data_IF_410681336705
#
_entry.id   IF_410681336705
#
_cell.length_a   1.000
_cell.length_b   1.000
_cell.length_c   1.000
_cell.angle_alpha   90.00
_cell.angle_beta   90.00
_cell.angle_gamma   90.00
#
_symmetry.space_group_name_H-M   'P 1'
#
loop_
_entity.id
_entity.type
_entity.pdbx_description
1 polymer ?
#
# COMPACT_ATOMS: atom_id res chain seq x y z
N UNK A 1 -9.55 -1.28 32.02
CA UNK A 1 -8.28 -1.30 31.84
C UNK A 1 -8.18 -1.25 29.89
N UNK A 2 -9.04 -2.00 29.05
CA UNK A 2 -8.24 -1.73 27.72
C UNK A 2 -8.49 -0.07 26.91
N UNK A 3 -9.46 0.36 27.87
CA UNK A 3 -9.48 2.01 27.42
C UNK A 3 -8.02 3.04 27.53
N UNK A 4 -7.50 2.28 28.75
CA UNK A 4 -6.52 2.56 29.44
C UNK A 4 -4.84 2.14 28.74
N UNK A 5 -5.33 0.92 28.23
CA UNK A 5 -4.03 0.62 27.07
C UNK A 5 -4.22 1.18 25.59
N UNK A 6 -5.35 1.56 25.32
CA UNK A 6 -5.81 2.75 24.26
C UNK A 6 -5.25 3.77 24.37
N UNK A 7 -5.32 4.59 25.72
CA UNK A 7 -4.84 5.85 25.75
C UNK A 7 -3.27 5.82 25.51
N UNK A 8 -2.79 5.16 26.09
CA UNK A 8 -1.05 4.89 26.49
C UNK A 8 -0.41 4.69 25.31
N UNK A 9 -1.05 3.67 24.15
CA UNK A 9 -0.73 4.12 23.02
C UNK A 9 -0.90 4.68 21.77
N UNK A 10 -2.07 5.65 21.92
CA UNK A 10 -2.22 7.11 21.50
C UNK A 10 -1.17 8.14 22.36
N UNK A 11 -0.60 8.07 23.25
CA UNK A 11 0.54 9.08 23.79
C UNK A 11 1.90 8.52 23.47
N UNK A 12 1.87 7.19 22.46
CA UNK A 12 3.08 6.69 22.39
C UNK A 12 3.88 5.73 23.51
N UNK A 13 3.39 5.75 24.52
CA UNK A 13 3.71 4.79 25.72
C UNK A 13 4.06 3.34 25.58
N UNK A 14 4.20 2.51 24.50
CA UNK A 14 3.80 1.15 23.81
C UNK A 14 4.41 0.35 24.87
N UNK A 15 5.34 0.64 25.76
CA UNK A 15 5.89 -0.77 26.70
C UNK A 15 4.59 -0.86 28.07
N UNK A 16 4.18 0.33 28.48
CA UNK A 16 3.07 0.56 28.93
C UNK A 16 1.46 0.00 28.65
N UNK A 17 1.48 0.32 27.39
CA UNK A 17 0.34 -0.61 26.48
C UNK A 17 0.03 -1.84 26.17
N UNK A 18 1.38 -2.54 26.31
CA UNK A 18 1.87 -3.55 25.92
C UNK A 18 1.33 -4.58 26.97
N UNK A 19 2.11 -4.44 28.40
CA UNK A 19 2.26 -4.71 29.66
C UNK A 19 0.50 -4.76 30.12
N UNK A 20 -0.44 -3.59 29.91
CA UNK A 20 -1.68 -3.67 30.02
C UNK A 20 -2.33 -4.62 29.18
N UNK A 21 -1.94 -4.71 28.11
CA UNK A 21 -2.78 -5.63 27.09
C UNK A 21 -2.26 -6.78 27.59
N UNK A 22 -1.04 -7.62 27.71
CA UNK A 22 -1.06 -8.98 28.45
C UNK A 22 -1.49 -9.12 29.40
N UNK A 23 -1.50 -7.96 30.69
CA UNK A 23 -2.10 -8.39 32.35
C UNK A 23 -4.17 -8.80 31.59
N UNK A 24 -4.27 -7.55 30.96
CA UNK A 24 -5.79 -8.62 30.36
C UNK A 24 -6.00 -9.70 29.66
N UNK A 25 -5.17 -9.96 28.87
CA UNK A 25 -5.35 -11.14 28.53
C UNK A 25 -4.86 -12.27 29.14
N UNK A 26 -4.12 -12.09 30.35
CA UNK A 26 -3.68 -13.19 31.41
C UNK A 26 -5.09 -13.33 32.15
N UNK A 27 -6.30 -12.55 32.57
CA UNK A 27 -7.57 -12.68 33.15
C UNK A 27 -8.43 -12.91 32.15
N UNK A 28 -8.25 -12.61 31.02
CA UNK A 28 -9.72 -13.18 30.03
C UNK A 28 -8.61 -12.68 28.72
N UNK A 29 -8.03 -14.33 28.15
CA UNK A 29 -7.50 -15.04 27.00
C UNK A 29 -8.16 -14.79 25.34
N UNK A 30 -9.89 -14.85 25.74
CA UNK A 30 -10.67 -14.40 24.61
C UNK A 30 -10.77 -13.20 24.41
N UNK A 31 -10.01 -11.44 25.09
CA UNK A 31 -10.72 -10.74 24.52
C UNK A 31 -9.46 -9.88 23.29
N UNK A 32 -9.98 -10.58 22.32
CA UNK A 32 -10.05 -10.03 21.00
C UNK A 32 -9.42 -8.85 21.22
N UNK A 33 -9.89 -7.44 21.14
CA UNK A 33 -9.94 -6.60 21.15
C UNK A 33 -8.45 -6.16 21.51
N UNK A 34 -8.24 -6.38 22.70
CA UNK A 34 -6.55 -6.82 23.37
C UNK A 34 -5.76 -6.92 22.88
N UNK A 35 -5.89 -8.32 22.08
CA UNK A 35 -5.19 -9.17 21.33
C UNK A 35 -4.46 -8.21 19.89
N UNK A 36 -5.83 -7.63 19.65
CA UNK A 36 -5.37 -6.98 17.96
C UNK A 36 -4.50 -5.91 18.66
N UNK A 37 -5.44 -5.24 19.67
CA UNK A 37 -3.63 -3.89 20.08
C UNK A 37 -2.19 -4.37 20.27
N UNK A 38 -2.41 -5.71 21.23
CA UNK A 38 -1.05 -6.03 21.24
C UNK A 38 -0.46 -6.26 19.95
N UNK A 39 -1.25 -7.45 18.90
CA UNK A 39 -0.55 -7.54 17.74
C UNK A 39 -0.15 -6.45 16.91
N UNK A 40 -1.28 -5.17 17.09
CA UNK A 40 -0.26 -3.91 16.40
C UNK A 40 1.06 -3.71 17.06
N UNK A 41 1.04 -3.50 18.43
CA UNK A 41 2.12 -2.77 19.49
C UNK A 41 3.15 -4.10 18.99
N UNK A 42 3.37 -4.82 19.37
CA UNK A 42 4.32 -6.15 18.43
C UNK A 42 4.92 -6.09 17.04
N UNK A 43 4.16 -5.41 16.35
CA UNK A 43 4.40 -5.37 14.52
C UNK A 43 4.95 -4.21 14.45
N UNK A 44 4.88 -2.38 15.32
CA UNK A 44 5.14 -1.50 15.39
C UNK A 44 7.11 -2.12 16.11
N UNK A 45 7.19 -3.46 17.37
CA UNK A 45 8.15 -3.40 17.78
C UNK A 45 8.75 -4.34 16.54
N UNK A 46 8.68 -4.33 16.01
CA UNK A 46 9.08 -5.45 14.03
C UNK A 46 9.32 -7.05 14.86
N UNK A 47 8.65 -7.16 15.70
CA UNK A 47 7.98 -8.50 15.99
C UNK A 47 6.97 -9.10 15.04
N UNK A 48 7.10 -9.41 14.16
CA UNK A 48 6.00 -9.92 13.21
C UNK A 48 5.66 -11.26 13.31
N UNK A 49 6.79 -12.40 13.87
CA UNK A 49 6.02 -13.82 14.20
C UNK A 49 5.07 -13.49 15.44
N UNK A 50 5.34 -12.79 16.40
CA UNK A 50 4.22 -13.05 17.70
C UNK A 50 3.29 -12.24 17.40
N UNK A 51 3.13 -10.93 16.80
CA UNK A 51 1.95 -10.41 15.96
C UNK A 51 0.88 -10.92 15.24
N UNK A 52 1.90 -12.15 14.14
CA UNK A 52 0.67 -12.59 13.44
C UNK A 52 0.32 -13.68 14.34
N UNK A 53 1.25 -14.47 14.98
CA UNK A 53 0.79 -15.64 16.07
C UNK A 53 -0.69 -15.71 16.96
N UNK A 54 -0.34 -14.17 17.66
CA UNK A 54 -1.52 -12.84 17.98
C UNK A 54 -3.10 -12.96 16.71
N UNK A 55 -3.00 -12.24 16.02
CA UNK A 55 -3.51 -12.26 15.14
C UNK A 55 -4.55 -13.90 14.22
N UNK A 56 -3.77 -14.92 14.05
CA UNK A 56 -3.90 -16.32 13.99
C UNK A 56 -4.78 -16.87 15.24
N UNK A 57 -4.45 -17.04 16.06
CA UNK A 57 -5.28 -17.42 17.64
C UNK A 57 -6.66 -16.49 17.64
N UNK A 58 -7.16 -15.28 17.07
CA UNK A 58 -7.72 -14.75 16.70
C UNK A 58 -8.96 -15.10 15.94
N UNK A 59 -8.09 -15.69 14.88
CA UNK A 59 -8.89 -16.47 13.21
C UNK A 59 -9.35 -17.72 13.76
N UNK A 60 -8.63 -18.38 13.83
CA UNK A 60 -9.17 -19.52 14.72
C UNK A 60 -10.41 -19.96 15.46
N UNK A 61 -10.27 -19.09 16.38
CA UNK A 61 -11.64 -19.08 17.27
C UNK A 61 -12.82 -17.57 16.37
N UNK A 62 -11.87 -16.99 15.60
CA UNK A 62 -13.53 -16.42 14.89
C UNK A 62 -13.06 -15.85 13.53
N UNK A 63 -13.46 -16.78 12.71
CA UNK A 63 -12.91 -16.69 11.06
C UNK A 63 -13.48 -15.39 10.37
N UNK A 64 -14.44 -14.88 11.18
CA UNK A 64 -15.34 -14.11 10.43
C UNK A 64 -14.66 -12.92 11.08
N UNK A 65 -13.75 -12.15 11.85
CA UNK A 65 -13.06 -11.29 11.85
C UNK A 65 -12.46 -10.80 10.81
N UNK A 66 -12.82 -10.06 9.94
CA UNK A 66 -12.15 -9.69 8.66
C UNK A 66 -11.53 -8.21 8.79
N UNK A 67 -11.61 -7.41 10.60
CA UNK A 67 -10.69 -6.45 10.77
C UNK A 67 -9.56 -7.27 10.99
N UNK A 68 -9.37 -8.41 11.86
CA UNK A 68 -8.35 -9.55 12.21
C UNK A 68 -7.60 -10.27 10.44
N UNK A 69 -8.29 -10.43 9.62
CA UNK A 69 -7.52 -11.41 8.52
C UNK A 69 -7.11 -9.78 7.66
N UNK A 70 -8.01 -8.65 7.35
CA UNK A 70 -7.05 -7.86 6.25
C UNK A 70 -5.67 -7.28 7.40
N UNK A 71 -5.91 -7.12 8.47
CA UNK A 71 -4.47 -6.90 9.14
C UNK A 71 -3.66 -8.29 9.20
N UNK A 72 -3.66 -9.07 8.67
CA UNK A 72 -2.68 -10.52 9.00
C UNK A 72 -2.85 -10.48 7.53
N UNK A 73 -3.01 -10.02 6.77
CA UNK A 73 -2.96 -9.81 4.86
C UNK A 73 -1.24 -8.81 4.90
N UNK A 74 -1.77 -7.94 5.38
CA UNK A 74 -0.95 -7.13 5.60
C UNK A 74 0.43 -7.45 6.27
N UNK A 75 0.64 -8.44 7.23
CA UNK A 75 1.20 -8.99 7.93
C UNK A 75 2.16 -10.02 7.26
N UNK A 76 1.72 -10.83 6.05
CA UNK A 76 1.91 -11.72 5.53
C UNK A 76 2.82 -11.62 4.57
N UNK A 77 2.16 -10.50 4.11
CA UNK A 77 3.19 -9.46 2.57
C UNK A 77 4.53 -9.19 3.09
N UNK A 78 4.39 -8.25 4.40
CA UNK A 78 5.86 -8.05 5.00
C UNK A 78 6.32 -8.95 4.98
N UNK A 79 5.97 -10.14 6.14
CA UNK A 79 6.78 -11.83 5.93
C UNK A 79 7.48 -12.08 4.68
N UNK A 80 6.91 -12.25 3.76
CA UNK A 80 7.16 -12.81 2.40
C UNK A 80 6.71 -13.98 2.59
N UNK A 81 5.03 -13.73 2.90
CA UNK A 81 4.17 -15.12 3.02
C UNK A 81 2.71 -15.16 2.73
N UNK A 82 2.45 -14.41 1.48
CA UNK A 82 1.39 -13.84 0.97
C UNK A 82 0.36 -15.65 0.99
N UNK A 83 1.16 -16.64 0.45
CA UNK A 83 0.50 -17.77 0.33
C UNK A 83 -0.36 -18.43 1.02
N UNK A 84 0.05 -18.06 2.28
CA UNK A 84 -0.60 -18.50 3.58
C UNK A 84 -1.90 -17.71 3.98
N UNK A 85 -2.26 -16.75 3.30
CA UNK A 85 -3.28 -16.09 3.52
C UNK A 85 -4.68 -16.80 2.37
N UNK A 86 -3.96 -18.13 1.39
CA UNK A 86 -5.02 -18.45 1.06
C UNK A 86 -5.85 -19.60 1.65
N UNK A 87 -5.47 -19.73 2.99
CA UNK A 87 -6.07 -20.96 3.61
C UNK A 87 -6.91 -20.52 4.73
N UNK A 88 -6.36 -19.14 5.03
CA UNK A 88 -7.65 -18.10 6.22
C UNK A 88 -8.60 -17.77 5.31
N UNK A 89 -8.78 -17.17 4.24
CA UNK A 89 -9.91 -16.85 3.16
C UNK A 89 -10.26 -18.12 2.75
N UNK A 90 -9.94 -19.03 2.67
CA UNK A 90 -11.04 -20.21 2.55
C UNK A 90 -11.59 -20.74 3.93
N UNK A 91 -10.76 -20.98 5.10
CA UNK A 91 -11.62 -20.86 6.43
C UNK A 91 -12.71 -19.64 6.90
N UNK A 92 -12.49 -18.37 6.21
CA UNK A 92 -13.44 -17.67 6.60
C UNK A 92 -14.35 -17.46 5.38
N UNK A 93 -14.49 -17.96 4.29
CA UNK A 93 -15.43 -18.43 3.31
C UNK A 93 -16.42 -19.53 3.75
N UNK A 94 -15.80 -20.34 4.84
CA UNK A 94 -17.00 -21.93 5.07
C UNK A 94 -17.48 -21.34 5.97
N UNK A 95 -17.07 -20.27 7.12
CA UNK A 95 -17.68 -20.30 8.57
C UNK A 95 -18.91 -19.77 8.52
N UNK A 96 -19.33 -18.90 7.40
CA UNK A 96 -20.82 -18.71 6.91
C UNK A 96 -21.40 -19.15 5.73
N UNK A 97 -22.89 -19.41 5.29
CA UNK A 97 -22.73 -19.28 4.40
C UNK A 97 -23.78 -18.38 3.28
N UNK A 98 -23.15 -16.50 3.96
CA UNK A 98 -23.60 -15.66 3.28
C UNK A 98 -22.15 -15.10 3.39
N UNK A 99 -21.02 -15.36 3.80
CA UNK A 99 -19.35 -15.48 4.00
C UNK A 99 -19.42 -14.29 2.49
N UNK A 100 -19.39 -15.71 1.53
CA UNK A 100 -19.00 -14.86 0.02
C UNK A 100 -19.58 -13.33 -0.79
N UNK A 101 -20.49 -13.10 0.41
CA UNK A 101 -21.63 -11.87 -0.46
C UNK A 101 -20.84 -10.46 0.78
N UNK A 102 -20.16 -10.79 2.18
CA UNK A 102 -19.89 -10.68 2.80
C UNK A 102 -18.71 -8.74 2.60
N UNK A 103 -18.96 -8.06 2.39
CA UNK A 103 -18.11 -7.07 2.06
C UNK A 103 -16.69 -6.65 2.89
N UNK A 104 -16.95 -7.24 3.81
CA UNK A 104 -15.23 -7.52 4.63
C UNK A 104 -14.27 -8.54 4.15
N UNK A 105 -15.08 -9.74 3.48
CA UNK A 105 -13.75 -11.01 3.09
C UNK A 105 -13.99 -10.11 1.54
N UNK A 106 -15.36 -9.52 0.71
CA UNK A 106 -14.83 -9.00 -0.27
C UNK A 106 -13.35 -8.04 -0.41
N UNK A 107 -13.57 -7.28 0.70
CA UNK A 107 -12.36 -6.55 0.60
C UNK A 107 -11.02 -6.84 1.22
N UNK A 108 -10.89 -8.23 1.94
CA UNK A 108 -9.62 -8.89 2.02
C UNK A 108 -9.26 -9.81 0.95
N UNK A 109 -10.12 -10.12 0.30
CA UNK A 109 -9.86 -10.52 -0.92
C UNK A 109 -9.38 -9.56 -2.14
N UNK A 110 -9.79 -8.31 -2.20
CA UNK A 110 -9.78 -7.40 -3.10
C UNK A 110 -7.58 -7.04 -2.32
N UNK A 111 -7.51 -6.85 -1.48
CA UNK A 111 -6.36 -6.58 -0.66
C UNK A 111 -5.28 -8.02 -1.00
N UNK A 112 -5.56 -9.10 -0.87
CA UNK A 112 -4.89 -10.00 -1.55
C UNK A 112 -4.63 -10.50 -2.97
N UNK A 113 -5.51 -10.10 -3.94
CA UNK A 113 -4.84 -9.80 -4.93
C UNK A 113 -4.64 -8.40 -5.50
N UNK A 114 -4.65 -7.45 -4.42
CA UNK A 114 -3.44 -6.17 -4.87
C UNK A 114 -2.13 -6.86 -4.49
N UNK A 115 -1.82 -7.33 -4.05
CA UNK A 115 -0.47 -7.45 -3.33
C UNK A 115 0.25 -8.77 -4.00
N UNK A 116 -0.97 -9.85 -4.93
CA UNK A 116 -0.62 -10.41 -5.83
C UNK A 116 -0.53 -10.17 -7.18
N UNK A 117 -0.33 -8.88 -7.40
CA UNK A 117 -0.52 -8.32 -8.65
C UNK A 117 -1.60 -8.30 -9.57
N UNK A 118 -2.82 -9.30 -9.24
CA UNK A 118 -3.88 -9.28 -9.74
C UNK A 118 -4.41 -8.30 -9.61
N UNK A 119 -4.52 -6.91 -10.59
CA UNK A 119 -4.96 -5.56 -9.96
C UNK A 119 -6.69 -5.77 -10.48
N UNK A 120 -6.96 -6.25 -11.51
CA UNK A 120 -8.26 -6.63 -11.82
C UNK A 120 -9.20 -7.44 -11.42
N UNK A 121 -8.54 -8.15 -10.67
CA UNK A 121 -9.60 -9.05 -9.53
C UNK A 121 -9.68 -8.37 -8.36
N UNK A 122 -9.02 -7.69 -7.81
CA UNK A 122 -8.60 -6.62 -6.81
C UNK A 122 -9.96 -5.79 -6.94
N UNK A 123 -9.50 -4.94 -8.08
CA UNK A 123 -10.87 -4.20 -8.90
C UNK A 123 -12.44 -4.49 -8.14
N UNK A 124 -12.09 -5.73 -8.66
CA UNK A 124 -13.34 -6.37 -8.65
C UNK A 124 -14.22 -6.59 -7.74
N UNK A 125 -13.01 -7.35 -6.63
CA UNK A 125 -13.36 -7.29 -5.57
C UNK A 125 -13.89 -6.10 -4.38
N UNK A 126 -13.01 -4.95 -4.78
CA UNK A 126 -12.87 -3.86 -4.00
C UNK A 126 -14.92 -3.32 -4.17
N UNK A 127 -14.89 -3.38 -5.92
CA UNK A 127 -16.46 -3.02 -6.03
C UNK A 127 -17.53 -3.31 -5.34
N UNK A 128 -17.60 -4.89 -5.26
CA UNK A 128 -18.39 -5.76 -4.19
C UNK A 128 -18.40 -4.93 -2.78
N UNK A 129 -17.25 -4.31 -1.88
CA UNK A 129 -16.99 -3.84 -1.11
C UNK A 129 -17.65 -2.44 -0.90
N UNK A 130 -17.72 -1.89 -1.99
CA UNK A 130 -17.52 -0.25 -2.24
C UNK A 130 -19.22 0.22 -1.35
N UNK A 131 -20.03 -0.15 -0.98
CA UNK A 131 -21.37 0.13 -0.61
C UNK A 131 -21.61 0.15 0.64
N UNK A 132 -20.32 -0.47 1.30
CA UNK A 132 -20.73 -0.60 2.93
C UNK A 132 -20.44 0.07 3.57
N UNK A 133 -21.11 0.71 4.28
CA UNK A 133 -20.75 1.48 5.38
C UNK A 133 -19.46 1.65 6.03
N UNK A 134 -18.88 0.25 6.57
CA UNK A 134 -17.38 0.20 7.30
C UNK A 134 -16.56 0.20 6.10
N UNK A 135 -16.31 -0.80 5.47
CA UNK A 135 -15.50 -1.65 4.40
C UNK A 135 -15.64 -0.12 2.92
N UNK A 136 -16.72 0.30 2.55
CA UNK A 136 -16.69 1.21 1.68
C UNK A 136 -15.55 1.98 1.15
N UNK A 137 -15.41 3.05 2.41
CA UNK A 137 -14.39 4.01 2.03
C UNK A 137 -13.35 3.75 1.56
N UNK A 138 -12.85 2.39 2.79
CA UNK A 138 -11.31 1.57 2.50
C UNK A 138 -11.48 1.12 1.18
N UNK A 139 -12.10 0.49 0.92
CA UNK A 139 -12.37 0.13 -0.54
C UNK A 139 -12.16 1.01 -1.98
N UNK A 140 -12.61 2.13 -1.90
CA UNK A 140 -12.64 3.16 -2.50
C UNK A 140 -11.23 3.77 -2.36
N UNK A 141 -10.68 3.57 -1.12
CA UNK A 141 -9.39 4.58 -1.41
C UNK A 141 -8.18 3.08 -2.15
N UNK A 142 -8.85 2.39 -1.80
CA UNK A 142 -7.65 1.26 -2.81
C UNK A 142 -8.10 1.45 -4.33
N UNK A 143 -9.66 1.34 -4.59
CA UNK A 143 -9.40 1.62 -5.84
C UNK A 143 -8.94 2.69 -6.98
N UNK A 144 -9.04 3.85 -5.87
CA UNK A 144 -8.18 5.50 -6.30
C UNK A 144 -6.71 4.90 -6.20
N UNK A 145 -6.33 4.57 -5.32
CA UNK A 145 -4.75 4.06 -5.76
C UNK A 145 -4.26 3.22 -6.71
N UNK A 146 -4.97 2.26 -7.10
CA UNK A 146 -4.91 1.32 -8.13
C UNK A 146 -5.06 2.15 -9.51
N UNK A 147 -6.20 2.55 -9.46
CA UNK A 147 -6.15 3.42 -11.02
C UNK A 147 -4.95 4.61 -11.11
N UNK A 148 -4.69 5.67 -9.87
CA UNK A 148 -4.08 6.33 -10.35
C UNK A 148 -2.39 5.87 -10.67
N UNK A 149 -1.83 4.31 -9.92
CA UNK A 149 -0.92 3.86 -10.19
C UNK A 149 0.63 5.11 -10.39
N UNK A 150 0.76 5.44 -8.77
CA UNK A 150 1.44 6.85 -8.71
C UNK A 150 3.28 5.90 -8.54
N UNK A 151 3.52 4.21 -8.84
CA UNK A 151 4.56 4.02 -9.37
C UNK A 151 5.06 4.15 -11.00
N UNK A 152 3.70 4.40 -11.87
CA UNK A 152 4.04 3.88 -12.63
C UNK A 152 4.23 2.47 -13.32
N UNK A 153 4.04 1.72 -13.25
CA UNK A 153 4.46 0.29 -13.03
C UNK A 153 3.31 -0.10 -14.50
N UNK A 154 4.39 -0.70 -15.30
CA UNK A 154 3.67 -1.66 -16.11
C UNK A 154 2.42 -2.20 -15.72
N UNK A 155 1.47 -1.72 -15.96
CA UNK A 155 -0.12 -2.29 -15.33
C UNK A 155 -1.01 -2.96 -16.64
N UNK A 156 -1.37 -4.15 -16.09
CA UNK A 156 -2.28 -5.01 -17.50
C UNK A 156 -3.64 -4.00 -17.15
N UNK A 157 -3.85 -3.44 -16.37
CA UNK A 157 -5.25 -2.82 -16.51
C UNK A 157 -6.19 -2.29 -17.33
N UNK A 158 -5.47 -2.13 -18.62
CA UNK A 158 -6.22 -1.95 -19.95
C UNK A 158 -7.19 -2.93 -20.64
N UNK A 159 -6.83 -4.34 -19.59
CA UNK A 159 -7.87 -5.49 -20.05
C UNK A 159 -8.76 -5.37 -18.29
N UNK A 160 -8.91 -4.28 -17.85
CA UNK A 160 -10.18 -4.26 -17.06
C UNK A 160 -11.58 -3.42 -18.11
N UNK A 161 -12.14 -4.62 -17.83
CA UNK A 161 -13.73 -3.99 -18.61
C UNK A 161 -14.50 -3.57 -17.54
N UNK A 162 -14.55 -2.20 -17.93
CA UNK A 162 -15.42 -0.60 -17.52
C UNK A 162 -16.86 -1.22 -18.10
N UNK A 163 -17.52 -2.28 -17.30
CA UNK A 163 -18.95 -2.56 -17.46
C UNK A 163 -20.38 -2.24 -16.93
N UNK A 164 -19.65 -1.10 -16.40
CA UNK A 164 -20.95 0.25 -16.82
C UNK A 164 -21.01 1.26 -17.36
N UNK A 165 -19.83 1.61 -17.90
CA UNK A 165 -19.57 2.83 -18.90
C UNK A 165 -19.18 2.25 -20.11
N UNK A 166 -20.46 1.97 -21.46
CA UNK A 166 -20.77 1.50 -22.42
C UNK A 166 -19.18 1.76 -23.50
N UNK A 167 -19.23 0.03 -23.80
CA UNK A 167 -18.69 -0.61 -24.90
C UNK A 167 -17.67 0.46 -25.96
N UNK A 168 -16.11 0.59 -25.02
CA UNK A 168 -15.48 0.80 -25.85
C UNK A 168 -13.92 0.49 -25.31
N UNK A 169 -13.64 -0.78 -25.39
CA UNK A 169 -12.13 -0.95 -26.04
C UNK A 169 -11.98 -2.37 -26.37
N UNK A 170 -12.28 -2.45 -27.86
CA UNK A 170 -11.88 -4.20 -28.42
C UNK A 170 -10.42 -3.37 -28.82
N UNK A 171 -9.16 -3.41 -27.95
CA UNK A 171 -8.44 -3.51 -28.18
C UNK A 171 -7.42 -4.86 -28.55
N UNK A 172 -7.41 -5.73 -29.31
CA UNK A 172 -6.40 -6.28 -30.03
C UNK A 172 -4.90 -5.88 -30.19
N UNK A 173 -4.14 -6.11 -29.48
CA UNK A 173 -2.32 -6.30 -29.62
C UNK A 173 -2.09 -4.76 -30.60
N UNK A 174 -2.54 -3.65 -30.52
CA UNK A 174 -1.61 -2.36 -31.09
C UNK A 174 -0.28 -1.81 -30.15
N UNK A 175 0.44 -1.64 -31.13
CA UNK A 175 2.03 -0.82 -30.83
C UNK A 175 1.36 0.29 -29.90
N UNK A 176 1.74 0.67 -28.85
CA UNK A 176 1.46 1.90 -28.00
C UNK A 176 1.82 2.97 -28.61
N UNK A 177 1.08 4.05 -29.30
CA UNK A 177 1.46 5.11 -29.58
C UNK A 177 1.29 6.29 -28.17
N UNK A 178 1.85 7.53 -28.29
CA UNK A 178 1.87 8.54 -27.28
C UNK A 178 -0.10 9.06 -26.99
N UNK A 179 -0.79 8.77 -28.07
CA UNK A 179 -1.62 9.49 -27.77
C UNK A 179 -2.74 8.19 -27.60
N UNK A 180 -2.33 6.84 -27.84
CA UNK A 180 -2.97 5.77 -26.96
C UNK A 180 -2.96 5.83 -25.26
N UNK A 181 -1.46 6.51 -24.66
CA UNK A 181 -1.40 6.53 -23.13
C UNK A 181 -2.27 7.90 -22.54
N UNK A 182 -2.29 8.70 -23.52
CA UNK A 182 -2.96 10.37 -22.87
C UNK A 182 -4.32 9.87 -22.54
N UNK A 183 -5.36 9.01 -23.89
CA UNK A 183 -6.43 8.75 -23.50
C UNK A 183 -6.54 7.56 -22.19
N UNK A 184 -5.89 6.72 -22.31
CA UNK A 184 -5.82 5.86 -20.94
C UNK A 184 -5.98 6.80 -19.86
N UNK A 185 -4.43 7.77 -19.73
CA UNK A 185 -4.39 8.60 -18.25
C UNK A 185 -5.91 9.40 -18.47
N UNK A 186 -6.24 9.74 -18.96
CA UNK A 186 -7.64 10.50 -19.29
C UNK A 186 -8.72 9.70 -18.60
N UNK A 187 -9.10 8.29 -19.12
CA UNK A 187 -10.21 7.89 -18.84
C UNK A 187 -9.45 7.03 -17.50
N UNK A 188 -8.26 7.01 -17.01
CA UNK A 188 -8.06 6.40 -15.63
C UNK A 188 -8.30 7.60 -14.58
N UNK A 189 -8.08 8.83 -15.50
CA UNK A 189 -8.31 10.08 -14.26
C UNK A 189 -9.91 10.54 -13.94
N UNK A 190 -10.63 10.33 -15.13
CA UNK A 190 -11.88 10.28 -15.01
C UNK A 190 -12.83 9.39 -14.00
N UNK A 191 -12.43 8.28 -13.79
CA UNK A 191 -12.49 7.24 -13.19
C UNK A 191 -12.15 7.54 -11.58
N UNK A 192 -11.06 7.73 -11.13
CA UNK A 192 -10.79 8.43 -10.10
C UNK A 192 -11.03 9.42 -9.62
N UNK A 193 -11.82 10.63 -10.31
CA UNK A 193 -12.20 11.45 -10.41
C UNK A 193 -13.68 11.25 -9.67
N UNK A 194 -14.89 10.27 -10.25
CA UNK A 194 -15.99 9.38 -9.72
C UNK A 194 -15.58 9.16 -8.73
N UNK A 195 -14.29 7.95 -7.85
CA UNK A 195 -14.62 7.10 -6.80
C UNK A 195 -14.08 8.12 -5.95
N UNK A 196 -13.31 9.54 -6.14
CA UNK A 196 -12.92 10.38 -5.33
C UNK A 196 -14.49 11.43 -4.59
N UNK A 197 -15.28 11.68 -5.98
CA UNK A 197 -16.57 12.23 -5.49
C UNK A 197 -17.51 11.25 -3.99
N UNK A 198 -17.15 9.66 -4.81
CA UNK A 198 -18.05 8.62 -3.70
C UNK A 198 -17.63 8.52 -2.74
N UNK A 199 -16.36 8.74 -2.91
CA UNK A 199 -15.60 9.06 -1.21
C UNK A 199 -15.84 10.06 -0.14
N UNK A 200 -16.42 11.29 -1.14
CA UNK A 200 -16.99 12.31 -0.28
C UNK A 200 -18.20 12.27 0.18
N UNK A 201 -18.91 11.23 0.03
CA UNK A 201 -20.60 10.85 0.73
C UNK A 201 -20.38 10.48 2.32
N UNK A 202 -19.27 9.26 2.04
CA UNK A 202 -18.65 8.82 3.79
C UNK A 202 -18.45 10.10 4.68
N UNK A 203 -19.32 9.99 5.98
CA UNK A 203 -18.87 10.92 6.64
C UNK A 203 -17.09 10.49 7.08
N UNK A 204 -16.25 11.16 6.47
CA UNK A 204 -15.06 10.60 7.09
C UNK A 204 -14.00 11.87 8.00
N UNK A 205 -13.39 10.93 9.03
CA UNK A 205 -12.28 11.71 9.78
C UNK A 205 -11.32 12.46 9.17
N UNK A 206 -11.23 13.58 10.17
CA UNK A 206 -10.46 14.71 9.77
C UNK A 206 -8.93 14.09 9.08
N UNK A 207 -8.66 13.39 9.16
CA UNK A 207 -7.04 12.83 9.06
C UNK A 207 -7.61 11.81 7.81
N UNK A 208 -8.51 11.28 7.57
CA UNK A 208 -8.80 10.54 5.84
C UNK A 208 -9.27 11.90 4.67
N UNK A 209 -9.82 12.95 5.32
CA UNK A 209 -9.98 14.10 4.32
C UNK A 209 -8.93 14.81 3.81
N UNK A 210 -7.62 14.23 4.75
CA UNK A 210 -6.59 15.03 4.29
C UNK A 210 -5.92 13.89 3.24
N UNK A 211 -6.37 12.51 4.08
CA UNK A 211 -5.79 11.57 2.70
C UNK A 211 -6.47 11.64 1.01
N UNK A 212 -7.46 12.04 1.18
CA UNK A 212 -8.65 12.40 0.13
C UNK A 212 -7.60 13.51 -0.75
N UNK A 213 -7.62 14.63 0.09
CA UNK A 213 -7.08 15.58 -1.04
C UNK A 213 -5.40 15.07 -1.29
N UNK A 214 -4.75 14.56 -0.76
CA UNK A 214 -3.48 13.83 -1.17
C UNK A 214 -3.81 13.18 -2.46
N UNK A 215 -4.77 12.94 -2.27
CA UNK A 215 -5.16 11.49 -4.12
C UNK A 215 -5.80 12.25 -5.03
N UNK A 216 -6.32 13.22 -4.49
CA UNK A 216 -6.99 14.44 -5.77
C UNK A 216 -5.85 15.15 -6.25
N UNK A 217 -4.63 15.16 -5.24
CA UNK A 217 -3.49 16.13 -5.90
C UNK A 217 -2.59 14.81 -7.10
N UNK A 218 -2.99 13.86 -6.50
CA UNK A 218 -2.49 12.78 -7.18
C UNK A 218 -2.71 12.75 -8.43
N UNK A 219 -4.61 12.61 -8.72
CA UNK A 219 -5.32 12.50 -9.60
C UNK A 219 -4.87 13.35 -10.42
N UNK A 220 -4.11 14.74 -10.11
CA UNK A 220 -4.45 16.31 -11.39
C UNK A 220 -2.56 15.54 -12.05
N UNK A 221 -1.86 14.85 -11.03
CA UNK A 221 -0.16 14.30 -11.99
C UNK A 221 -0.44 13.51 -12.75
N UNK A 222 -2.13 12.73 -12.99
CA UNK A 222 -1.77 11.68 -14.58
C UNK A 222 -2.05 12.42 -15.53
N UNK A 223 -2.94 13.96 -15.30
CA UNK A 223 -3.26 14.40 -16.78
C UNK A 223 -1.36 15.11 -17.51
N UNK A 224 -0.78 14.92 -16.57
CA UNK A 224 0.43 15.39 -17.23
C UNK A 224 0.47 16.78 -17.75
N UNK A 225 -0.41 17.08 -17.60
CA UNK A 225 -0.12 18.95 -18.29
C UNK A 225 0.41 19.71 -17.15
N UNK A 226 1.17 20.81 -17.66
CA UNK A 226 2.20 21.42 -16.77
C UNK A 226 0.86 22.23 -16.12
N UNK A 227 0.31 23.11 -16.57
CA UNK A 227 -0.61 23.62 -14.95
C UNK A 227 -1.17 22.66 -14.09
N UNK A 228 -1.88 20.95 -14.55
CA UNK A 228 -2.05 20.62 -13.31
C UNK A 228 -1.13 19.91 -12.77
N UNK A 229 0.30 19.97 -13.00
CA UNK A 229 1.63 19.49 -11.90
C UNK A 229 1.63 20.51 -11.51
N UNK A 230 1.38 21.88 -11.44
CA UNK A 230 1.66 23.27 -10.79
C UNK A 230 0.18 23.52 -9.75
N UNK A 231 -1.08 22.89 -10.10
CA UNK A 231 -1.77 22.91 -9.15
C UNK A 231 -1.83 21.79 -8.22
N UNK A 232 -1.18 20.74 -8.66
CA UNK A 232 -0.99 19.46 -7.51
C UNK A 232 0.16 19.99 -6.69
N UNK A 233 1.31 20.30 -6.79
CA UNK A 233 2.41 21.03 -6.16
C UNK A 233 1.97 22.03 -5.11
N UNK A 234 1.20 22.67 -5.77
CA UNK A 234 0.72 24.00 -5.00
C UNK A 234 -0.42 23.02 -3.15
N UNK A 235 -1.19 22.34 -3.79
CA UNK A 235 -1.65 21.38 -2.82
C UNK A 235 -1.42 20.70 -2.18
N UNK A 236 -0.03 19.97 -2.27
CA UNK A 236 0.75 19.25 -1.34
C UNK A 236 1.16 20.65 -0.74
N UNK A 237 1.83 21.22 -0.90
CA UNK A 237 2.15 22.40 -0.25
C UNK A 237 1.58 22.44 0.92
N UNK A 238 0.25 23.52 0.50
CA UNK A 238 -0.92 23.58 1.40
C UNK A 238 -1.16 22.96 2.55
N UNK A 239 -1.22 21.06 1.93
CA UNK A 239 -1.22 20.17 3.25
C UNK A 239 0.52 20.38 3.96
N UNK A 240 1.40 20.47 3.51
CA UNK A 240 2.72 20.31 3.63
C UNK A 240 2.94 22.09 5.10
N UNK A 241 2.85 22.90 4.45
CA UNK A 241 2.02 23.86 5.97
C UNK A 241 1.21 23.59 6.87
N UNK A 242 0.27 22.54 6.70
CA UNK A 242 -0.60 22.42 7.76
C UNK A 242 0.35 21.43 9.02
N UNK A 243 0.75 20.56 7.91
CA UNK A 243 1.68 18.87 8.51
C UNK A 243 2.76 19.08 7.83
N UNK A 244 3.91 19.74 8.54
CA UNK A 244 5.21 19.64 8.29
C UNK A 244 5.33 18.31 7.74
N UNK A 245 5.25 17.56 8.48
CA UNK A 245 6.07 15.57 8.53
C UNK A 245 5.07 15.00 7.86
N UNK A 246 4.25 15.11 7.23
CA UNK A 246 3.11 14.53 6.81
C UNK A 246 3.34 13.63 5.50
N UNK A 247 3.87 12.78 5.62
CA UNK A 247 4.82 11.52 4.39
C UNK A 247 4.19 11.52 3.26
N UNK A 248 2.59 10.91 3.24
CA UNK A 248 1.61 11.32 1.95
C UNK A 248 2.02 12.06 0.91
N UNK A 249 1.99 13.79 1.52
CA UNK A 249 2.10 14.51 0.76
C UNK A 249 3.50 14.63 0.30
N UNK A 250 4.61 14.52 1.53
CA UNK A 250 6.10 14.45 0.97
C UNK A 250 6.08 13.70 -0.07
N UNK A 251 5.78 12.48 -0.02
CA UNK A 251 5.64 11.48 -1.13
C UNK A 251 4.90 12.25 -2.59
N UNK A 252 4.29 12.73 -2.18
CA UNK A 252 3.37 13.51 -3.47
C UNK A 252 4.32 14.42 -4.43
N UNK A 253 4.65 15.41 -3.55
CA UNK A 253 5.01 16.36 -3.97
C UNK A 253 6.24 16.24 -4.39
N UNK A 254 7.63 14.73 -4.02
CA UNK A 254 8.35 14.09 -4.42
C UNK A 254 7.81 13.75 -5.94
N UNK A 255 7.16 13.19 -6.18
CA UNK A 255 6.76 12.55 -7.39
C UNK A 255 6.07 13.53 -8.67
N UNK A 256 5.90 14.76 -8.23
CA UNK A 256 5.29 15.93 -8.67
C UNK A 256 6.87 16.51 -9.28
N UNK A 257 7.42 16.75 -8.45
CA UNK A 257 8.85 17.36 -8.87
C UNK A 257 9.47 16.22 -10.09
N UNK A 258 9.49 15.09 -9.76
CA UNK A 258 10.04 14.31 -10.50
C UNK A 258 9.78 14.62 -12.21
N UNK A 259 8.32 14.33 -12.56
CA UNK A 259 7.68 14.90 -13.48
C UNK A 259 7.36 16.08 -14.02
N UNK A 260 8.37 17.12 -13.06
CA UNK A 260 8.60 18.16 -13.61
C UNK A 260 9.80 18.36 -13.86
N UNK A 261 10.90 17.06 -14.18
CA UNK A 261 12.24 17.23 -13.93
C UNK A 261 13.28 17.90 -13.11
N UNK A 262 12.53 18.13 -11.97
CA UNK A 262 13.22 18.88 -10.99
C UNK A 262 13.77 18.20 -9.87
N UNK A 263 14.63 16.92 -10.32
CA UNK A 263 15.21 16.03 -9.54
C UNK A 263 15.78 16.46 -8.46
N UNK A 264 16.50 17.85 -8.33
CA UNK A 264 16.87 18.17 -6.63
C UNK A 264 16.36 18.72 -5.91
N UNK A 265 14.73 19.35 -6.26
CA UNK A 265 13.83 18.98 -5.10
C UNK A 265 12.82 18.29 -4.86
N UNK A 266 13.01 17.11 -5.69
CA UNK A 266 12.67 15.80 -5.47
C UNK A 266 13.72 14.88 -4.89
N UNK A 267 14.62 14.77 -4.36
CA UNK A 267 15.76 14.38 -3.85
C UNK A 267 15.29 14.94 -2.05
N UNK A 268 15.44 16.47 -2.28
CA UNK A 268 15.20 16.97 -1.26
C UNK A 268 14.00 16.48 -0.37
N UNK A 269 12.99 16.43 -0.70
CA UNK A 269 12.01 15.89 -0.08
C UNK A 269 12.57 14.35 0.14
N UNK A 270 12.59 13.25 -0.80
CA UNK A 270 12.51 12.19 -0.17
C UNK A 270 13.95 11.81 0.40
N UNK A 271 14.85 12.71 0.78
CA UNK A 271 15.95 12.65 1.83
C UNK A 271 15.19 13.30 3.27
N UNK A 272 14.30 14.07 3.59
CA UNK A 272 13.39 14.45 4.39
C UNK A 272 12.49 13.24 5.11
N UNK A 273 12.04 12.10 3.87
CA UNK A 273 10.93 10.64 4.43
C UNK A 273 12.37 9.82 4.98
N UNK A 274 13.47 10.00 4.47
CA UNK A 274 13.96 8.59 4.65
C UNK A 274 15.17 9.45 6.18
N UNK A 275 15.00 10.49 6.78
CA UNK A 275 15.18 10.81 8.32
C UNK A 275 14.10 10.31 8.95
N UNK A 276 12.72 10.57 8.64
CA UNK A 276 11.75 10.38 9.60
C UNK A 276 11.72 9.07 10.12
N UNK A 277 11.19 8.79 11.42
CA UNK A 277 10.89 7.37 11.87
C UNK A 277 9.70 6.46 11.15
N UNK A 278 10.25 5.45 11.05
CA UNK A 278 9.47 4.35 10.15
C UNK A 278 8.00 4.09 11.08
N UNK A 279 7.36 4.36 10.12
CA UNK A 279 5.45 3.86 10.79
C UNK A 279 5.20 2.98 10.08
N UNK A 280 4.74 1.77 10.55
CA UNK A 280 4.14 0.65 10.23
C UNK A 280 2.57 1.14 9.35
N UNK A 281 1.99 2.35 10.13
CA UNK A 281 0.84 2.16 9.09
C UNK A 281 0.76 3.39 7.47
N UNK A 282 2.11 3.70 7.62
CA UNK A 282 2.56 3.96 6.41
C UNK A 282 3.52 3.70 5.53
N UNK A 283 3.40 2.08 5.66
CA UNK A 283 4.60 1.30 5.49
C UNK A 283 5.07 1.55 3.85
N UNK A 284 3.73 1.66 3.04
CA UNK A 284 3.81 1.39 1.74
C UNK A 284 4.49 2.82 0.86
N UNK A 285 3.84 4.36 1.99
CA UNK A 285 4.79 5.17 1.43
C UNK A 285 5.82 5.42 2.22
N UNK A 286 6.43 4.70 2.60
CA UNK A 286 8.15 4.85 3.28
C UNK A 286 8.86 3.94 2.33
N UNK A 287 8.21 2.65 1.49
CA UNK A 287 8.61 1.69 1.09
C UNK A 287 9.55 2.43 -0.93
N UNK A 288 7.84 3.47 -0.78
CA UNK A 288 7.89 3.99 -2.29
C UNK A 288 8.87 5.25 -2.01
N UNK A 289 8.80 6.13 -0.74
CA UNK A 289 9.60 7.37 -0.36
C UNK A 289 11.18 6.45 -1.15
N UNK A 290 12.11 5.50 -0.50
CA UNK A 290 13.09 4.66 -0.48
C UNK A 290 13.48 4.14 -1.50
N UNK A 291 12.75 3.87 -2.77
CA UNK A 291 12.98 3.27 -3.64
C UNK A 291 13.02 4.72 -4.75
N UNK A 292 12.11 5.58 -4.75
CA UNK A 292 12.46 7.06 -5.76
C UNK A 292 14.05 7.68 -5.14
N UNK A 293 14.16 7.22 -4.11
CA UNK A 293 15.11 7.97 -3.84
C UNK A 293 16.57 6.94 -3.90
N UNK A 294 16.63 6.23 -3.69
CA UNK A 294 17.33 5.10 -4.57
C UNK A 294 17.68 4.88 -5.53
N UNK A 295 16.59 5.18 -6.75
CA UNK A 295 16.67 5.17 -8.38
C UNK A 295 17.72 6.99 -8.62
N UNK A 296 17.15 7.77 -7.83
CA UNK A 296 17.57 8.95 -7.73
C UNK A 296 19.35 9.16 -7.62
N UNK A 297 19.58 7.91 -6.68
CA UNK A 297 21.24 7.83 -6.30
C UNK A 297 22.24 6.91 -7.43
N UNK A 298 21.19 5.94 -7.83
CA UNK A 298 21.73 5.61 -9.47
C UNK A 298 22.32 5.98 -10.59
N UNK A 299 21.23 6.80 -10.59
CA UNK A 299 21.21 7.80 -11.48
C UNK A 299 22.50 9.03 -11.18
N UNK A 300 23.18 9.24 -10.13
CA UNK A 300 24.18 9.54 -10.01
C UNK A 300 25.64 8.76 -9.70
N UNK A 301 25.40 7.49 -9.52
CA UNK A 301 26.08 6.91 -9.50
C UNK A 301 27.00 6.14 -8.13
N UNK A 302 25.71 6.85 -7.26
CA UNK A 302 26.03 6.25 -5.75
C UNK A 302 25.29 5.03 -5.04
N UNK A 303 26.46 4.14 -5.20
CA UNK A 303 25.36 2.93 -5.43
C UNK A 303 25.47 2.41 -3.88
N UNK A 304 26.54 3.00 -2.64
CA UNK A 304 26.16 2.74 -1.88
C UNK A 304 24.72 3.36 -1.03
N UNK A 305 24.55 4.00 -1.01
CA UNK A 305 23.86 4.89 -0.86
C UNK A 305 21.95 4.34 -0.62
N UNK A 306 22.15 4.23 -2.14
CA UNK A 306 20.95 3.12 -2.71
C UNK A 306 20.95 1.89 -2.29
N UNK A 307 21.92 1.25 -1.96
CA UNK A 307 22.09 -0.39 -1.19
C UNK A 307 21.21 0.16 -0.28
N UNK A 308 21.94 0.75 0.87
CA UNK A 308 21.59 0.95 2.25
C UNK A 308 19.74 1.66 2.63
N UNK A 309 19.35 2.31 1.12
CA UNK A 309 17.92 2.52 1.12
C UNK A 309 16.96 1.01 0.70
N UNK A 310 17.25 0.01 -0.29
CA UNK A 310 17.37 -0.84 -0.23
C UNK A 310 17.21 -1.98 0.67
N UNK A 311 18.19 -1.88 1.33
CA UNK A 311 18.42 -2.70 3.10
C UNK A 311 17.23 -2.10 3.82
N UNK A 312 17.46 -0.80 3.81
CA UNK A 312 15.90 -0.19 4.74
C UNK A 312 14.51 -0.73 4.13
N UNK A 313 14.13 -0.86 3.01
CA UNK A 313 13.15 -1.25 2.16
C UNK A 313 12.86 -2.70 2.65
N UNK A 314 14.02 -3.85 2.52
CA UNK A 314 14.10 -5.10 2.85
C UNK A 314 13.61 -5.24 4.54
N UNK A 315 14.57 -4.66 5.33
CA UNK A 315 14.32 -4.78 6.83
C UNK A 315 12.49 -4.78 7.18
N UNK A 316 11.97 -4.38 6.62
CA UNK A 316 10.72 -4.10 6.86
C UNK A 316 9.85 -4.62 5.93
N UNK A 317 9.82 -4.67 4.51
CA UNK A 317 9.27 -5.70 3.77
C UNK A 317 9.96 -6.93 2.36
N UNK A 318 10.20 -8.12 3.51
CA UNK A 318 10.86 -8.72 2.21
C UNK A 318 10.60 -9.48 0.85
N UNK A 319 8.72 -9.20 1.02
CA UNK A 319 8.60 -9.25 -0.17
C UNK A 319 8.59 -8.25 -1.51
N UNK A 320 9.64 -7.21 -1.12
CA UNK A 320 9.35 -5.75 -2.50
C UNK A 320 10.32 -6.26 -3.12
N UNK A 321 10.06 -6.92 -4.49
CA UNK A 321 10.41 -7.51 -5.88
C UNK A 321 11.36 -6.35 -5.95
N UNK A 322 11.14 -5.21 -6.09
CA UNK A 322 11.47 -3.55 -6.48
C UNK A 322 12.72 -3.35 -6.20
N UNK A 323 12.96 -3.69 -5.19
CA UNK A 323 14.05 -3.33 -3.65
C UNK A 323 15.34 -4.52 -4.56
N UNK A 324 14.30 -5.32 -4.14
CA UNK A 324 15.88 -7.01 -4.83
C UNK A 324 15.86 -6.36 -6.39
N UNK A 325 15.14 -6.16 -7.18
CA UNK A 325 15.16 -5.21 -8.50
C UNK A 325 16.61 -4.68 -8.34
N UNK A 326 16.32 -3.54 -7.64
CA UNK A 326 17.21 -2.50 -7.57
C UNK A 326 18.73 -2.79 -7.57
N UNK A 327 18.60 -3.27 -6.35
CA UNK A 327 20.22 -4.32 -6.17
C UNK A 327 20.61 -4.92 -6.95
N UNK A 328 20.00 -5.91 -8.16
CA UNK A 328 20.30 -6.41 -8.89
C UNK A 328 21.13 -5.55 -9.67
N UNK A 329 20.41 -3.98 -10.26
CA UNK A 329 20.90 -3.30 -11.18
C UNK A 329 22.31 -2.61 -10.27
N UNK A 330 21.98 -2.45 -9.07
CA UNK A 330 23.57 -1.60 -8.89
C UNK A 330 24.32 -2.78 -9.43
N UNK A 331 24.56 -4.19 -8.40
CA UNK A 331 25.08 -5.46 -8.83
C UNK A 331 26.27 -5.21 -10.60
N UNK A 332 24.80 -5.33 -11.21
CA UNK A 332 25.23 -5.62 -12.81
C UNK A 332 26.49 -3.83 -13.42
N UNK A 333 26.04 -2.91 -12.78
CA UNK A 333 26.93 -1.31 -12.76
C UNK A 333 28.38 -1.63 -12.19
N UNK A 334 28.53 -2.84 -10.86
CA UNK A 334 29.25 -2.70 -10.35
C UNK A 334 30.43 -3.92 -10.80
N UNK A 335 29.74 -4.39 -11.82
CA UNK A 335 30.32 -5.62 -12.77
C UNK A 335 30.46 -6.95 -11.85
N UNK A 336 29.43 -7.34 -10.56
CA UNK A 336 29.38 -8.41 -10.07
C UNK A 336 28.38 -8.99 -10.53
N UNK A 337 28.20 -9.79 -11.59
CA UNK A 337 27.22 -10.26 -12.32
C UNK A 337 26.67 -11.74 -11.31
N UNK A 338 27.45 -12.22 -10.89
CA UNK A 338 27.23 -13.28 -10.05
C UNK A 338 26.25 -13.24 -9.14
N UNK A 339 26.57 -12.28 -8.25
CA UNK A 339 25.51 -11.33 -7.10
C UNK A 339 24.30 -10.42 -7.52
N UNK A 340 24.86 -10.26 -8.63
CA UNK A 340 23.74 -9.39 -9.88
C UNK A 340 22.21 -10.82 -10.07
N UNK A 341 22.62 -11.75 -10.87
CA UNK A 341 21.98 -12.92 -10.81
C UNK A 341 21.21 -14.06 -9.51
N UNK A 342 21.85 -13.55 -8.32
CA UNK A 342 21.47 -14.08 -6.89
C UNK A 342 20.16 -12.92 -6.57
N UNK A 343 20.02 -11.81 -6.82
CA UNK A 343 19.42 -10.66 -6.40
C UNK A 343 17.88 -11.01 -7.29
N UNK A 344 18.60 -11.18 -8.40
CA UNK A 344 17.20 -11.16 -9.83
C UNK A 344 16.36 -12.77 -9.85
N UNK A 345 17.28 -14.02 -9.12
CA UNK A 345 16.42 -15.22 -8.76
C UNK A 345 15.70 -14.59 -7.51
N UNK A 346 16.20 -12.93 -6.30
CA UNK A 346 15.21 -13.36 -5.49
C UNK A 346 13.74 -13.02 -5.89
N UNK A 347 14.05 -11.86 -6.74
CA UNK A 347 12.83 -11.33 -7.84
C UNK A 347 11.80 -11.85 -8.27
N UNK A 348 12.39 -13.20 -8.54
CA UNK A 348 11.40 -14.29 -9.21
C UNK A 348 10.97 -15.49 -8.00
N UNK A 349 11.87 -15.70 -7.41
CA UNK A 349 11.16 -16.29 -6.45
C UNK A 349 9.85 -15.45 -5.60
N UNK A 350 10.06 -14.32 -5.61
CA UNK A 350 8.60 -13.44 -4.77
C UNK A 350 7.32 -13.36 -5.57
N UNK A 351 7.83 -12.96 -7.09
CA UNK A 351 7.29 -12.67 -8.17
C UNK A 351 6.79 -14.21 -8.68
N UNK A 352 7.36 -15.51 -8.72
CA UNK A 352 6.61 -16.86 -9.27
C UNK A 352 5.24 -16.98 -8.00
N UNK A 353 5.60 -16.98 -7.22
CA UNK A 353 4.51 -17.27 -5.77
C UNK A 353 3.07 -16.38 -6.15
N UNK A 354 3.28 -15.22 -6.78
CA UNK A 354 2.35 -14.33 -7.33
C UNK A 354 1.15 -14.62 -8.07
N UNK A 355 2.15 -15.66 -8.96
CA UNK A 355 1.87 -15.84 -10.21
C UNK A 355 0.62 -17.22 -10.42
N UNK A 356 1.25 -18.32 -9.97
CA UNK A 356 0.57 -19.90 -9.49
C UNK A 356 -0.85 -19.50 -8.64
N UNK A 357 -1.65 -18.40 -8.25
CA UNK A 357 -2.98 -17.99 -7.88
C UNK A 357 -3.77 -17.42 -9.28
#
# INVERSE_FOLDING_TARGET
MFQLARLWAKQNKQEKSEQQCVAILRINPKHDDSAMLLADLLSQNQNHEAATDRICQILERHPSNYLALSKLIRLFRRAGRLDDVSRFLEIAEQSDSRALSHPGLCFCKGLNCRYSNNLIAAIKHFNLARWDSKWGGLAIMNMIELYLNPENEPQNLHRVPTHRFGNLCNCRTRRWDEKSETEFNLQTDMTAGHLLKELEIFEVPVDVNIKVKVLRAYSYLTIRSQAKIDQAIQMFIEILERRKDYLPALLGISTAFLIDKSTTKARNALKRIAKMPYSHELAEEFERGYLLLAEIYIQKSKFDLSEDLCNRCLKYNLSCSKAWETMGVIREREASYKDAADMYEKVWSVLKFNTEL
#
